data_IF_637975117336
#
_entry.id   IF_637975117336
#
_cell.length_a   1.000
_cell.length_b   1.000
_cell.length_c   1.000
_cell.angle_alpha   90.00
_cell.angle_beta   90.00
_cell.angle_gamma   90.00
#
_symmetry.space_group_name_H-M   'P 1'
#
loop_
_entity.id
_entity.type
_entity.pdbx_description
1 polymer ?
#
# COMPACT_ATOMS: atom_id res chain seq x y z
N UNK A 1 -9.12 1.36 -0.36
CA UNK A 1 -7.54 2.11 -0.54
C UNK A 1 -6.34 1.79 0.26
N UNK A 2 -5.32 1.26 -0.50
CA UNK A 2 -4.61 0.60 -0.22
C UNK A 2 -2.98 1.84 0.04
N UNK A 3 -3.14 1.86 1.10
CA UNK A 3 -1.66 3.02 1.27
C UNK A 3 -0.58 2.13 1.67
N UNK A 4 0.63 2.47 1.17
CA UNK A 4 2.31 2.10 1.28
C UNK A 4 3.00 3.15 0.94
N UNK A 5 4.25 2.85 1.44
CA UNK A 5 5.64 3.60 0.76
C UNK A 5 5.74 3.43 -0.43
N UNK A 6 6.11 1.86 -0.46
CA UNK A 6 5.35 1.02 -2.56
C UNK A 6 7.08 1.47 -3.15
N UNK A 7 8.40 0.68 -2.34
CA UNK A 7 9.67 1.56 -2.32
C UNK A 7 10.00 0.12 -2.43
N UNK A 8 9.97 -0.83 -3.28
CA UNK A 8 9.03 -0.63 -4.49
C UNK A 8 7.77 -1.24 -4.40
N UNK A 9 6.62 -0.88 -5.05
CA UNK A 9 6.07 -1.60 -5.08
C UNK A 9 5.89 -3.25 -5.54
N UNK A 10 5.32 -4.26 -5.20
CA UNK A 10 5.72 -5.81 -5.58
C UNK A 10 4.54 -7.02 -5.77
N UNK A 11 4.69 -7.91 -5.84
CA UNK A 11 3.42 -9.22 -5.89
C UNK A 11 3.05 -9.17 -4.81
N UNK A 12 3.28 -9.42 -3.51
CA UNK A 12 2.82 -9.15 -2.59
C UNK A 12 1.55 -8.46 -2.37
N UNK A 13 2.07 -6.60 -2.82
CA UNK A 13 1.31 -5.77 -2.85
C UNK A 13 -0.15 -6.05 -3.87
N UNK A 14 0.07 -6.60 -5.06
CA UNK A 14 -0.67 -6.54 -5.86
C UNK A 14 -1.87 -8.31 -5.88
N UNK A 15 -1.03 -9.11 -5.24
CA UNK A 15 -2.09 -10.17 -4.24
C UNK A 15 -2.60 -9.83 -3.48
N UNK A 16 -2.35 -8.60 -2.11
CA UNK A 16 -3.57 -8.31 -1.10
C UNK A 16 -4.79 -7.64 -2.24
N UNK A 17 -4.34 -6.61 -3.15
CA UNK A 17 -5.13 -6.21 -3.84
C UNK A 17 -6.08 -6.59 -4.51
N UNK A 18 -5.87 -8.06 -5.14
CA UNK A 18 -6.89 -9.12 -6.06
C UNK A 18 -7.48 -9.48 -5.01
N UNK A 19 -7.11 -10.01 -3.94
CA UNK A 19 -7.93 -10.81 -2.60
C UNK A 19 -8.81 -9.74 -2.43
N UNK A 20 -8.64 -8.44 -2.04
CA UNK A 20 -9.96 -7.79 -1.68
C UNK A 20 -10.28 -7.75 -2.30
N UNK A 21 -10.49 -7.09 -3.72
CA UNK A 21 -11.68 -6.84 -4.68
C UNK A 21 -12.14 -8.36 -5.01
N UNK A 22 -11.40 -9.63 -4.98
CA UNK A 22 -12.83 -10.74 -4.81
C UNK A 22 -13.23 -11.02 -3.57
N UNK A 23 -12.58 -10.78 -2.66
CA UNK A 23 -13.06 -11.42 -1.13
C UNK A 23 -14.16 -10.51 -0.39
N UNK A 24 -14.13 -9.06 -1.10
CA UNK A 24 -14.68 -7.79 -0.08
C UNK A 24 -15.86 -7.34 -1.32
N UNK A 25 -15.70 -7.61 -2.78
CA UNK A 25 -16.75 -7.19 -3.62
C UNK A 25 -16.80 -5.44 -3.90
N UNK A 26 -15.71 -5.10 -3.77
CA UNK A 26 -14.95 -4.01 -3.71
C UNK A 26 -15.04 -3.37 -4.94
N UNK A 27 -15.31 -2.35 -5.71
CA UNK A 27 -15.57 -1.62 -7.04
C UNK A 27 -14.14 -1.40 -7.35
N UNK A 28 -13.24 -0.72 -6.85
CA UNK A 28 -12.25 -0.38 -7.09
C UNK A 28 -10.98 -0.31 -6.12
N UNK A 29 -9.55 -0.40 -6.36
CA UNK A 29 -8.88 -0.22 -5.13
C UNK A 29 -8.30 0.96 -5.66
N UNK A 30 -8.02 2.14 -4.35
CA UNK A 30 -7.45 3.54 -4.57
C UNK A 30 -5.93 3.07 -3.81
N UNK A 31 -4.80 3.17 -4.32
CA UNK A 31 -3.29 3.17 -4.13
C UNK A 31 -2.99 4.59 -3.87
N UNK A 32 -2.24 4.52 -2.65
CA UNK A 32 -2.51 5.73 -1.78
C UNK A 32 -0.87 5.77 -1.58
N UNK A 33 0.22 6.01 -2.28
CA UNK A 33 1.39 6.21 -2.24
C UNK A 33 1.65 7.16 -1.06
N UNK A 34 2.38 6.62 0.06
CA UNK A 34 2.91 8.18 0.61
C UNK A 34 3.73 8.95 0.62
N UNK A 35 3.82 10.07 1.21
CA UNK A 35 4.73 11.01 1.01
C UNK A 35 5.91 10.02 1.43
N UNK A 36 7.02 11.50 2.43
CA UNK A 36 8.06 11.15 2.99
C UNK A 36 7.62 12.02 4.23
N UNK A 37 7.36 10.96 5.35
CA UNK A 37 6.77 11.55 6.55
C UNK A 37 7.94 12.19 7.61
N UNK A 38 8.07 12.67 8.13
CA UNK A 38 9.31 13.35 9.03
C UNK A 38 9.85 12.30 10.29
N UNK A 39 8.17 11.18 10.42
CA UNK A 39 8.81 10.71 11.86
C UNK A 39 9.27 9.21 11.15
N UNK A 40 9.41 9.00 9.94
CA UNK A 40 9.26 7.73 9.19
C UNK A 40 11.15 7.40 8.98
N UNK A 41 11.65 6.27 8.57
CA UNK A 41 12.80 6.30 7.35
C UNK A 41 12.29 6.63 6.53
N UNK A 42 13.11 7.46 5.75
CA UNK A 42 13.01 7.85 4.40
C UNK A 42 12.36 6.47 3.29
N UNK A 43 12.03 6.97 2.47
CA UNK A 43 12.48 5.67 1.38
C UNK A 43 13.50 6.32 0.59
N UNK A 44 14.01 4.69 -0.02
CA UNK A 44 14.99 5.18 -0.42
C UNK A 44 14.73 5.75 -2.15
N UNK A 45 13.40 5.60 -2.72
CA UNK A 45 13.62 5.85 -4.22
C UNK A 45 12.82 6.95 -3.90
N UNK A 46 12.98 8.26 -4.43
CA UNK A 46 12.09 9.22 -4.69
C UNK A 46 10.76 8.85 -4.81
N UNK A 47 9.35 9.96 -4.40
CA UNK A 47 8.68 9.72 -4.44
C UNK A 47 8.11 9.78 -6.14
N UNK A 48 8.81 10.60 -7.26
CA UNK A 48 8.73 10.03 -8.53
C UNK A 48 9.06 8.93 -8.69
N UNK A 49 10.02 8.15 -8.75
CA UNK A 49 10.63 6.70 -8.96
C UNK A 49 9.50 5.90 -8.25
N UNK A 50 9.03 6.02 -7.51
CA UNK A 50 7.87 4.98 -6.81
C UNK A 50 6.97 5.63 -7.49
N UNK A 51 6.12 6.11 -7.35
CA UNK A 51 4.98 6.71 -8.19
C UNK A 51 4.99 5.37 -9.75
N UNK A 52 6.07 6.38 -10.59
CA UNK A 52 6.62 5.59 -11.73
C UNK A 52 6.24 4.30 -12.08
N UNK A 53 7.06 3.37 -10.81
CA UNK A 53 7.00 1.97 -10.69
C UNK A 53 5.61 1.35 -10.53
N UNK A 54 4.80 2.44 -9.46
CA UNK A 54 3.55 1.86 -8.79
C UNK A 54 2.16 2.13 -10.30
N UNK A 55 2.70 2.86 -11.49
CA UNK A 55 1.73 3.31 -12.62
C UNK A 55 2.18 1.96 -13.09
N UNK A 56 3.39 1.75 -13.52
CA UNK A 56 3.99 0.41 -14.76
C UNK A 56 3.10 -0.90 -13.58
N UNK A 57 3.50 -1.13 -12.29
CA UNK A 57 2.85 -2.31 -11.94
C UNK A 57 1.33 -2.75 -12.03
N UNK A 58 0.41 -1.59 -12.30
CA UNK A 58 -0.49 -0.91 -11.82
C UNK A 58 -1.83 -1.40 -13.32
N UNK A 59 -0.85 -0.96 -14.52
CA UNK A 59 -1.11 -0.95 -15.76
C UNK A 59 -1.61 -2.07 -16.43
N UNK A 60 -2.81 -2.43 -17.03
CA UNK A 60 -3.92 -2.83 -17.67
C UNK A 60 -5.20 -3.85 -16.69
N UNK A 61 -5.68 -3.12 -15.58
CA UNK A 61 -6.53 -3.42 -14.40
C UNK A 61 -7.37 -2.35 -14.41
N UNK A 62 -8.47 -2.03 -14.85
CA UNK A 62 -9.03 -0.56 -14.73
C UNK A 62 -9.66 -0.08 -13.61
N UNK A 63 -10.13 -1.54 -12.44
CA UNK A 63 -10.03 -1.35 -10.67
C UNK A 63 -9.53 -0.53 -10.00
N UNK A 64 -7.91 -0.23 -10.76
CA UNK A 64 -6.90 -0.16 -9.69
C UNK A 64 -6.84 1.94 -9.92
N UNK A 65 -6.84 2.45 -9.16
CA UNK A 65 -6.38 4.10 -9.15
C UNK A 65 -5.38 4.39 -8.07
N UNK A 66 -4.74 5.17 -9.08
CA UNK A 66 -3.53 5.93 -7.78
C UNK A 66 -4.33 7.26 -7.27
N UNK A 67 -4.22 7.46 -6.02
CA UNK A 67 -4.04 8.65 -5.39
C UNK A 67 -2.70 9.59 -5.18
N UNK A 68 -2.92 10.36 -5.70
CA UNK A 68 -1.37 11.06 -5.39
C UNK A 68 -1.34 12.22 -4.58
N UNK A 69 -2.46 11.95 -3.46
CA UNK A 69 -2.68 13.48 -2.84
C UNK A 69 -1.16 13.35 -1.55
N UNK A 70 -1.29 12.32 -0.79
CA UNK A 70 -0.07 12.11 0.12
C UNK A 70 1.85 12.37 -0.43
N UNK A 71 1.43 12.26 -1.93
CA UNK A 71 2.62 13.06 -2.61
C UNK A 71 3.04 14.32 -2.70
N UNK A 72 2.03 15.18 -2.61
CA UNK A 72 2.04 16.89 -2.62
C UNK A 72 2.93 17.16 -1.70
N UNK A 73 3.33 18.32 -1.83
CA UNK A 73 3.96 19.06 -0.92
C UNK A 73 3.07 19.80 0.31
N UNK A 74 3.46 19.40 1.38
CA UNK A 74 2.54 20.20 2.56
C UNK A 74 1.72 18.77 3.09
N UNK A 75 1.54 18.08 2.56
CA UNK A 75 0.52 16.79 2.39
C UNK A 75 0.61 16.03 3.88
N UNK A 76 -0.48 15.86 4.56
CA UNK A 76 -0.66 15.24 5.91
C UNK A 76 -0.06 13.80 5.89
N UNK A 77 0.90 13.03 6.62
CA UNK A 77 1.34 11.98 6.25
C UNK A 77 0.49 10.95 7.30
N UNK A 78 -0.82 11.53 7.85
CA UNK A 78 -1.82 10.84 8.74
C UNK A 78 -2.42 10.30 7.75
N UNK A 79 -3.15 9.03 7.67
CA UNK A 79 -3.80 8.17 7.53
C UNK A 79 -5.32 8.80 7.43
N UNK A 80 -5.66 9.64 8.69
CA UNK A 80 -7.23 10.37 8.88
C UNK A 80 -7.73 11.43 8.61
N UNK A 81 -6.39 12.08 7.75
CA UNK A 81 -6.19 12.97 6.98
C UNK A 81 -6.47 12.70 5.78
N UNK A 82 -6.11 12.12 5.04
CA UNK A 82 -6.73 10.96 3.60
C UNK A 82 -8.14 11.10 3.69
N UNK A 83 -8.17 10.02 4.81
CA UNK A 83 -9.90 9.32 4.69
C UNK A 83 -10.87 10.88 5.10
N UNK A 84 -10.31 11.81 5.87
CA UNK A 84 -10.99 12.89 5.94
C UNK A 84 -11.53 13.59 4.48
N UNK A 85 -10.32 14.03 3.67
CA UNK A 85 -10.28 14.40 2.46
C UNK A 85 -11.25 14.32 1.80
N UNK A 86 -11.20 12.49 1.37
CA UNK A 86 -11.93 11.22 0.73
C UNK A 86 -13.48 11.68 1.08
N UNK A 87 -13.72 11.83 2.27
CA UNK A 87 -15.72 12.15 2.68
C UNK A 87 -15.74 13.24 2.44
N UNK A 88 -14.81 13.88 2.19
CA UNK A 88 -15.60 15.51 1.85
C UNK A 88 -15.67 15.66 0.89
N UNK A 89 -14.71 14.61 -0.30
CA UNK A 89 -14.91 14.78 -2.01
C UNK A 89 -16.80 14.40 -1.99
N UNK A 90 -16.56 14.77 -3.45
CA UNK A 90 -17.99 14.82 -4.00
C UNK A 90 -18.06 13.13 -4.56
N UNK A 91 -18.94 12.96 -4.09
CA UNK A 91 -18.83 11.32 -4.18
C UNK A 91 -18.40 10.41 -3.12
N UNK A 92 -17.89 10.82 -2.33
CA UNK A 92 -17.32 10.66 -1.01
C UNK A 92 -18.09 10.22 0.24
N UNK A 93 -19.00 9.84 -0.36
CA UNK A 93 -20.26 8.71 0.94
C UNK A 93 -20.23 7.51 0.29
N UNK A 94 -19.22 6.64 -0.45
CA UNK A 94 -19.42 5.48 -0.54
C UNK A 94 -18.67 4.87 0.77
N UNK A 95 -18.63 3.51 0.63
CA UNK A 95 -17.80 2.73 1.83
C UNK A 95 -16.26 3.17 1.78
N UNK A 96 -15.71 3.00 2.43
CA UNK A 96 -14.32 2.96 2.47
C UNK A 96 -13.73 2.07 3.14
N UNK A 97 -12.69 1.10 2.53
CA UNK A 97 -12.54 0.19 3.43
C UNK A 97 -10.77 0.38 3.00
N UNK A 98 -10.15 0.35 4.52
CA UNK A 98 -8.63 0.40 4.83
C UNK A 98 -8.11 -0.69 4.96
N UNK A 99 -7.40 -1.26 3.87
CA UNK A 99 -6.86 -2.83 3.29
C UNK A 99 -5.17 -2.19 4.10
N UNK A 100 -5.37 -3.11 5.20
CA UNK A 100 -3.42 -3.37 6.17
C UNK A 100 -3.66 -5.11 6.00
N UNK A 101 -2.07 -4.74 6.39
CA UNK A 101 -1.34 -5.71 6.65
C UNK A 101 -1.30 -6.56 8.29
N UNK A 102 -1.62 -7.55 8.66
CA UNK A 102 -1.44 -7.69 10.23
C UNK A 102 -0.71 -6.97 11.08
N UNK A 103 0.37 -6.82 10.43
CA UNK A 103 2.00 -5.88 11.29
C UNK A 103 1.42 -4.56 11.52
N UNK A 104 0.93 -3.89 10.22
CA UNK A 104 0.02 -2.63 10.53
C UNK A 104 -0.93 -2.32 11.46
N UNK A 105 -2.06 -3.52 11.06
CA UNK A 105 -2.80 -3.49 12.25
C UNK A 105 -2.57 -3.46 13.18
N UNK A 106 -1.73 -4.31 14.14
CA UNK A 106 -0.96 -4.09 15.25
C UNK A 106 -0.61 -2.95 15.73
N UNK A 107 -0.71 -1.98 14.68
CA UNK A 107 0.24 -0.53 15.39
C UNK A 107 -1.09 0.38 15.35
N UNK A 108 -2.39 -0.05 14.96
CA UNK A 108 -3.07 0.75 14.25
C UNK A 108 -3.67 1.84 15.90
N UNK A 109 -3.40 0.93 17.12
CA UNK A 109 -3.81 2.25 18.26
C UNK A 109 -2.76 3.10 18.76
N UNK A 110 -1.57 3.15 18.00
CA UNK A 110 -0.40 4.14 17.81
C UNK A 110 -0.32 5.35 17.12
N UNK A 111 -0.95 4.87 15.73
CA UNK A 111 -1.51 5.81 14.75
C UNK A 111 -2.44 7.32 15.20
N UNK A 112 -2.19 8.27 14.61
CA UNK A 112 -2.88 10.09 14.81
C UNK A 112 -4.45 9.57 15.08
N UNK A 113 -5.02 9.78 16.24
CA UNK A 113 -6.48 9.43 16.11
C UNK A 113 -6.93 8.26 15.70
N UNK A 114 -6.64 7.29 15.89
CA UNK A 114 -7.11 5.72 15.58
C UNK A 114 -8.66 5.68 15.83
N UNK A 115 -9.35 5.68 16.66
CA UNK A 115 -10.98 5.79 16.78
C UNK A 115 -11.79 6.89 15.75
N UNK A 116 -11.11 7.71 14.89
CA UNK A 116 -11.59 8.37 13.70
C UNK A 116 -11.05 7.49 12.87
N UNK A 117 -10.02 7.29 12.62
CA UNK A 117 -9.94 6.18 11.22
C UNK A 117 -10.73 5.13 11.49
N UNK A 118 -11.27 4.36 12.86
CA UNK A 118 -12.21 3.43 12.67
C UNK A 118 -13.46 3.91 11.86
N UNK A 119 -13.62 5.46 12.42
CA UNK A 119 -15.03 5.88 12.82
C UNK A 119 -15.32 6.01 10.55
N UNK A 120 -14.20 6.35 10.09
CA UNK A 120 -14.03 7.09 8.47
C UNK A 120 -13.82 5.64 7.64
N UNK A 121 -13.34 4.81 8.00
CA UNK A 121 -12.96 3.39 7.23
C UNK A 121 -13.55 1.98 8.30
N UNK A 122 -14.30 1.52 7.21
CA UNK A 122 -14.19 -0.26 7.49
C UNK A 122 -12.67 -0.72 7.40
N UNK A 123 -12.02 -1.48 8.34
CA UNK A 123 -10.74 -2.24 8.34
C UNK A 123 -11.21 -3.59 7.52
N UNK A 124 -10.20 -3.95 6.85
CA UNK A 124 -9.80 -5.00 6.47
C UNK A 124 -8.47 -5.66 6.54
N UNK A 125 -8.03 -6.49 7.27
CA UNK A 125 -6.45 -6.98 7.14
C UNK A 125 -6.40 -8.45 6.50
N UNK A 126 -5.10 -8.91 5.94
CA UNK A 126 -4.34 -9.81 5.80
C UNK A 126 -3.43 -10.11 6.93
N UNK A 127 -4.13 -11.18 7.28
CA UNK A 127 -3.11 -11.98 8.11
C UNK A 127 -1.89 -12.27 7.39
N UNK A 128 0.01 -12.32 8.38
CA UNK A 128 0.72 -12.75 7.88
C UNK A 128 0.99 -14.08 8.84
N UNK A 129 1.47 -15.07 8.80
CA UNK A 129 2.31 -16.18 9.12
C UNK A 129 3.07 -15.85 10.62
N UNK A 130 2.36 -16.11 11.83
CA UNK A 130 3.14 -15.92 13.03
C UNK A 130 2.09 -14.34 13.61
N UNK A 131 1.16 -13.92 13.13
CA UNK A 131 0.67 -12.75 13.52
C UNK A 131 -0.81 -12.59 13.37
N UNK A 132 -1.49 -13.48 13.44
CA UNK A 132 -3.57 -14.07 13.92
C UNK A 132 -3.68 -12.78 14.37
N UNK A 133 -4.68 -11.94 13.97
CA UNK A 133 -5.80 -10.81 14.17
C UNK A 133 -6.73 -11.51 15.12
N UNK A 134 -7.33 -11.26 16.57
CA UNK A 134 -7.92 -11.54 17.15
C UNK A 134 -8.78 -10.64 17.31
N UNK A 135 -9.56 -9.19 16.26
CA UNK A 135 -10.73 -8.81 16.68
C UNK A 135 -11.80 -8.82 16.19
N UNK A 136 -12.90 -9.15 16.31
CA UNK A 136 -13.97 -9.61 15.75
C UNK A 136 -14.58 -8.44 15.25
N UNK A 137 -13.86 -7.12 15.60
CA UNK A 137 -14.79 -5.49 14.66
C UNK A 137 -13.59 -5.70 13.70
N UNK A 138 -12.67 -6.63 13.16
CA UNK A 138 -12.65 -6.46 11.71
C UNK A 138 -12.49 -7.38 10.65
N UNK A 139 -12.39 -7.49 9.70
CA UNK A 139 -13.19 -8.27 8.21
C UNK A 139 -11.42 -8.74 8.18
N UNK A 140 -11.16 -9.89 8.41
CA UNK A 140 -10.27 -10.78 7.73
C UNK A 140 -10.30 -11.36 6.16
N UNK A 141 -9.64 -11.03 5.73
CA UNK A 141 -9.42 -11.27 4.16
C UNK A 141 -8.40 -12.37 3.97
N UNK A 142 -8.70 -13.71 3.45
CA UNK A 142 -8.48 -14.59 2.77
C UNK A 142 -6.97 -14.11 1.99
N UNK A 143 -6.10 -14.62 1.79
CA UNK A 143 -5.23 -14.61 1.28
C UNK A 143 -3.77 -15.72 1.23
N UNK A 144 -3.18 -15.79 0.37
CA UNK A 144 -1.84 -16.65 0.77
C UNK A 144 -0.82 -15.79 0.75
N UNK A 145 0.15 -15.70 1.96
CA UNK A 145 1.02 -14.76 2.34
C UNK A 145 1.94 -14.90 1.16
N UNK A 146 2.57 -14.30 0.91
CA UNK A 146 3.45 -13.96 0.23
C UNK A 146 5.20 -13.45 0.23
N UNK A 147 6.34 -14.44 0.11
CA UNK A 147 7.59 -14.33 0.68
C UNK A 147 8.43 -13.19 0.64
N UNK A 148 7.82 -12.03 0.32
CA UNK A 148 8.08 -10.84 -0.48
C UNK A 148 8.40 -9.64 0.33
N UNK A 149 8.97 -8.84 0.45
CA UNK A 149 9.24 -7.73 1.33
C UNK A 149 10.59 -6.56 0.23
N UNK A 150 9.86 -5.53 0.64
CA UNK A 150 10.20 -3.94 -0.32
C UNK A 150 11.94 -4.01 -0.05
N UNK A 151 12.38 -4.37 1.42
CA UNK A 151 13.91 -4.49 2.25
C UNK A 151 14.57 -5.64 1.27
N UNK A 152 14.35 -6.93 1.05
CA UNK A 152 14.45 -8.03 0.18
C UNK A 152 15.08 -7.55 -1.23
N UNK A 153 14.07 -6.77 -2.16
CA UNK A 153 14.00 -6.47 -3.19
C UNK A 153 14.99 -5.36 -2.95
N UNK A 154 14.99 -4.71 -2.49
CA UNK A 154 15.93 -3.40 -2.59
C UNK A 154 17.59 -4.26 -2.30
N UNK A 155 17.88 -4.97 -1.05
CA UNK A 155 18.94 -5.69 -1.12
C UNK A 155 19.64 -6.60 -2.40
N UNK A 156 18.71 -7.53 -2.65
CA UNK A 156 18.41 -8.23 -4.14
C UNK A 156 19.34 -7.01 -5.35
N UNK A 157 18.41 -6.15 -5.72
CA UNK A 157 18.89 -4.91 -6.61
C UNK A 157 20.33 -3.97 -6.49
N UNK A 158 20.53 -3.76 -4.74
CA UNK A 158 21.93 -3.62 -4.66
C UNK A 158 23.05 -4.39 -5.15
N UNK A 159 22.72 -5.75 -5.06
CA UNK A 159 23.65 -6.74 -5.32
C UNK A 159 23.34 -7.11 -7.20
N UNK A 160 22.75 -6.51 -7.87
CA UNK A 160 22.60 -6.81 -9.13
C UNK A 160 21.94 -7.99 -9.60
N UNK A 161 21.15 -8.91 -8.74
CA UNK A 161 20.44 -9.92 -8.32
C UNK A 161 19.26 -9.92 -8.92
N UNK A 162 18.13 -10.99 -9.51
CA UNK A 162 17.42 -11.29 -10.08
C UNK A 162 16.28 -11.02 -9.31
N UNK A 163 15.01 -9.99 -9.79
CA UNK A 163 14.11 -10.07 -8.80
C UNK A 163 12.73 -10.19 -9.90
N UNK A 164 12.75 -11.20 -10.77
CA UNK A 164 11.71 -12.19 -11.40
C UNK A 164 10.71 -12.49 -9.62
N UNK A 165 9.58 -12.46 -10.43
CA UNK A 165 8.68 -13.18 -9.03
C UNK A 165 8.50 -12.72 -8.03
N UNK A 166 9.33 -11.65 -7.73
CA UNK A 166 9.43 -10.23 -6.56
C UNK A 166 8.44 -9.28 -7.09
N UNK A 167 8.56 -9.14 -8.11
CA UNK A 167 7.91 -7.47 -8.62
C UNK A 167 7.81 -7.65 -10.08
N UNK A 168 6.87 -7.31 -10.50
CA UNK A 168 5.95 -7.22 -12.19
C UNK A 168 7.37 -7.16 -13.10
N UNK A 169 7.77 -7.06 -14.31
CA UNK A 169 8.71 -7.10 -15.14
C UNK A 169 8.60 -5.93 -15.26
N UNK A 170 7.74 -4.88 -15.89
CA UNK A 170 8.16 -3.65 -16.10
C UNK A 170 8.50 -2.73 -14.98
N UNK A 171 8.40 -3.47 -13.77
CA UNK A 171 8.97 -2.66 -12.11
C UNK A 171 10.57 -2.76 -12.02
N UNK A 172 10.58 -4.30 -12.13
CA UNK A 172 11.86 -4.70 -12.77
C UNK A 172 13.05 -4.15 -13.71
N UNK A 173 12.15 -4.37 -14.79
CA UNK A 173 13.02 -3.24 -15.88
C UNK A 173 13.61 -1.61 -15.45
N UNK A 174 12.48 -1.31 -14.83
CA UNK A 174 12.32 0.25 -14.31
C UNK A 174 13.75 0.11 -13.56
N UNK A 175 13.71 -0.30 -12.53
CA UNK A 175 14.71 -0.09 -11.21
C UNK A 175 16.01 -0.59 -12.12
N UNK A 176 15.96 -1.94 -12.89
CA UNK A 176 17.87 -2.18 -13.15
C UNK A 176 17.82 -0.54 -14.09
N UNK A 177 17.49 0.00 -15.47
CA UNK A 177 17.32 0.85 -16.05
C UNK A 177 17.64 2.52 -15.15
N UNK A 178 17.42 2.83 -14.01
CA UNK A 178 17.38 3.79 -13.00
C UNK A 178 18.66 3.55 -11.99
N UNK A 179 18.94 2.49 -11.99
CA UNK A 179 20.21 1.79 -11.30
C UNK A 179 19.79 2.22 -9.77
N UNK A 180 18.03 2.29 -9.62
CA UNK A 180 17.65 1.98 -8.03
C UNK A 180 17.88 1.38 -7.03
N UNK A 181 17.94 1.55 -6.08
CA UNK A 181 18.92 0.89 -4.55
C UNK A 181 19.91 0.66 -5.21
N UNK A 182 21.28 0.95 -5.87
CA UNK A 182 22.30 0.66 -6.05
C UNK A 182 23.48 1.56 -5.00
#
# INVERSE_FOLDING_TARGET
>A
MLGGTFDPVHNAHLAMARAALEHLHLARILWVPTGNPDYRKPARASPRHRLAMLELALAGEPRYEIDTRELAPGASPYTVDTLRRMRAEPGGGGEIVLLLGSDQYAKLESWHEPQEVRRLARIAVFERPGAPVRDAGVQIVPFEPMPVSASDIRARAARGEDLSGLVPAPVANYIARHRLYR
#
